data_IF_839821564350
#
_entry.id   IF_839821564350
#
_cell.length_a   1.000
_cell.length_b   1.000
_cell.length_c   1.000
_cell.angle_alpha   90.00
_cell.angle_beta   90.00
_cell.angle_gamma   90.00
#
_symmetry.space_group_name_H-M   'P 1'
#
loop_
_entity.id
_entity.type
_entity.pdbx_description
1 polymer ?
#
# COMPACT_ATOMS: atom_id res chain seq x y z
N UNK A 1 -48.66 -32.09 5.89
CA UNK A 1 -47.68 -32.47 6.56
C UNK A 1 -47.76 -32.77 8.46
N UNK A 2 -46.96 -33.99 8.42
CA UNK A 2 -47.45 -35.06 9.74
C UNK A 2 -46.03 -34.12 11.03
N UNK A 3 -46.81 -33.44 11.67
CA UNK A 3 -45.58 -33.12 12.75
C UNK A 3 -45.55 -33.80 14.08
N UNK A 4 -44.87 -34.49 14.30
CA UNK A 4 -44.21 -35.37 14.85
C UNK A 4 -43.61 -34.41 16.34
N UNK A 5 -44.71 -34.82 16.90
CA UNK A 5 -44.58 -34.64 18.68
C UNK A 5 -43.52 -35.26 19.24
N UNK A 6 -42.47 -34.85 19.60
CA UNK A 6 -41.40 -35.11 20.41
C UNK A 6 -41.79 -35.01 21.62
N UNK A 7 -42.23 -36.51 22.72
CA UNK A 7 -42.15 -36.79 23.87
C UNK A 7 -40.90 -37.35 24.29
N UNK A 8 -40.75 -36.46 25.26
CA UNK A 8 -39.28 -36.54 26.62
C UNK A 8 -40.31 -37.54 27.04
N UNK A 9 -39.02 -38.75 27.37
CA UNK A 9 -39.93 -39.34 28.10
C UNK A 9 -38.42 -38.96 29.51
N UNK A 10 -38.80 -38.67 30.51
CA UNK A 10 -37.75 -38.00 31.73
C UNK A 10 -37.84 -39.83 32.30
N UNK A 11 -36.87 -40.51 31.42
CA UNK A 11 -36.09 -41.74 32.70
C UNK A 11 -34.88 -41.02 33.79
N UNK A 12 -35.19 -41.43 35.02
CA UNK A 12 -33.98 -41.44 36.07
C UNK A 12 -33.21 -42.64 35.87
N UNK A 13 -32.02 -42.83 34.56
CA UNK A 13 -30.96 -44.09 34.81
C UNK A 13 -29.63 -43.15 34.00
N UNK A 14 -29.30 -43.90 35.15
CA UNK A 14 -27.39 -44.11 35.49
C UNK A 14 -26.87 -43.47 33.70
N UNK A 15 -26.22 -42.50 33.20
CA UNK A 15 -26.15 -42.80 31.85
C UNK A 15 -25.62 -43.22 31.28
N UNK A 16 -25.04 -44.57 32.09
CA UNK A 16 -24.18 -45.53 31.36
C UNK A 16 -25.03 -46.52 30.50
N UNK A 17 -26.24 -46.76 31.12
CA UNK A 17 -27.21 -48.18 30.98
C UNK A 17 -27.86 -48.23 29.95
N UNK A 18 -28.06 -47.10 29.39
CA UNK A 18 -29.63 -46.91 28.87
C UNK A 18 -29.47 -46.65 27.62
N UNK A 19 -30.29 -47.81 26.85
CA UNK A 19 -30.16 -48.28 25.17
C UNK A 19 -31.68 -47.74 24.97
N UNK A 20 -31.83 -46.53 24.37
CA UNK A 20 -33.09 -46.20 23.62
C UNK A 20 -33.28 -46.59 22.19
N UNK A 21 -34.36 -46.50 21.63
CA UNK A 21 -34.22 -46.72 20.04
C UNK A 21 -33.75 -45.91 19.66
N UNK A 22 -33.42 -46.42 18.29
CA UNK A 22 -32.33 -45.53 17.35
C UNK A 22 -33.52 -44.25 17.05
N UNK A 23 -32.70 -42.94 17.23
CA UNK A 23 -33.65 -41.88 16.84
C UNK A 23 -34.05 -40.94 18.34
N UNK A 24 -34.56 -41.91 19.21
CA UNK A 24 -35.26 -41.58 20.71
C UNK A 24 -34.14 -40.99 21.30
N UNK A 25 -34.59 -39.25 21.84
CA UNK A 25 -33.98 -38.35 22.44
C UNK A 25 -34.23 -38.35 23.81
N UNK A 26 -34.03 -38.26 24.72
CA UNK A 26 -33.63 -37.94 26.05
C UNK A 26 -32.90 -36.74 26.68
N UNK A 27 -33.60 -36.34 28.34
CA UNK A 27 -32.00 -35.95 28.57
C UNK A 27 -31.68 -36.89 30.23
N UNK A 28 -30.52 -36.59 29.98
CA UNK A 28 -29.70 -37.47 30.63
C UNK A 28 -29.57 -36.00 32.15
N UNK A 29 -30.41 -36.45 33.31
CA UNK A 29 -30.40 -36.07 34.44
C UNK A 29 -29.46 -35.63 35.25
N UNK A 30 -28.57 -36.56 35.13
CA UNK A 30 -27.55 -36.68 36.00
C UNK A 30 -26.30 -35.52 35.64
N UNK A 31 -25.61 -35.46 34.39
CA UNK A 31 -25.01 -34.66 33.17
C UNK A 31 -25.82 -33.57 33.24
N UNK A 32 -27.10 -33.30 33.14
CA UNK A 32 -28.20 -32.40 32.68
C UNK A 32 -27.46 -32.02 31.32
N UNK A 33 -27.92 -33.18 30.22
CA UNK A 33 -27.81 -33.23 28.79
C UNK A 33 -28.52 -33.91 28.07
N UNK A 34 -28.40 -33.19 27.05
CA UNK A 34 -29.40 -34.22 25.94
C UNK A 34 -28.74 -34.93 24.80
N UNK A 35 -29.19 -36.02 24.59
CA UNK A 35 -28.27 -37.33 24.17
C UNK A 35 -29.47 -37.90 23.22
N UNK A 36 -29.13 -38.22 21.93
CA UNK A 36 -29.61 -38.83 21.14
C UNK A 36 -29.21 -41.01 21.09
N UNK A 37 -30.41 -41.75 20.86
CA UNK A 37 -30.09 -43.40 20.81
C UNK A 37 -29.76 -43.39 19.36
N UNK A 38 -28.82 -44.39 19.21
CA UNK A 38 -28.09 -45.24 17.87
C UNK A 38 -28.98 -45.92 17.80
N UNK A 39 -29.85 -46.95 19.03
CA UNK A 39 -30.36 -47.61 19.29
C UNK A 39 -29.29 -48.71 19.58
N UNK A 40 -28.20 -48.80 19.76
CA UNK A 40 -27.37 -49.99 20.26
C UNK A 40 -26.42 -49.30 21.19
N UNK A 41 -25.55 -48.51 21.40
CA UNK A 41 -24.33 -48.20 22.64
C UNK A 41 -25.40 -47.28 23.43
N UNK A 42 -25.16 -48.06 24.50
CA UNK A 42 -25.51 -47.94 25.91
C UNK A 42 -24.84 -46.13 26.36
N UNK A 43 -25.98 -45.43 26.70
CA UNK A 43 -25.61 -44.17 26.87
C UNK A 43 -25.73 -43.04 26.18
N UNK A 44 -25.88 -43.51 24.94
CA UNK A 44 -26.75 -42.64 23.20
C UNK A 44 -25.17 -41.40 22.98
N UNK A 45 -25.80 -41.05 22.28
CA UNK A 45 -24.57 -39.91 21.90
C UNK A 45 -25.22 -38.88 22.36
N UNK A 46 -23.77 -37.78 23.10
CA UNK A 46 -24.43 -36.57 23.36
C UNK A 46 -24.75 -35.44 22.75
N UNK A 47 -25.89 -35.00 22.39
CA UNK A 47 -26.02 -33.50 21.72
C UNK A 47 -25.59 -32.75 22.46
N UNK A 48 -24.00 -32.57 22.27
CA UNK A 48 -23.30 -31.26 22.68
C UNK A 48 -23.85 -29.82 21.68
N UNK A 49 -24.20 -28.94 22.46
CA UNK A 49 -24.61 -27.45 22.22
C UNK A 49 -23.43 -26.97 22.87
N UNK A 50 -22.42 -26.75 22.09
CA UNK A 50 -20.94 -26.41 22.17
C UNK A 50 -21.58 -24.92 22.47
N UNK A 51 -21.67 -24.51 24.26
CA UNK A 51 -22.21 -23.32 24.37
C UNK A 51 -22.86 -22.03 23.42
N UNK A 52 -24.01 -22.06 23.09
CA UNK A 52 -24.13 -20.45 22.59
C UNK A 52 -25.09 -20.80 21.30
N UNK A 53 -26.45 -20.50 21.87
CA UNK A 53 -27.70 -20.29 20.77
C UNK A 53 -27.45 -20.20 19.49
N UNK A 54 -27.66 -21.27 18.37
CA UNK A 54 -27.46 -21.42 17.01
C UNK A 54 -25.68 -21.95 16.43
N UNK A 55 -25.26 -22.42 17.10
CA UNK A 55 -24.19 -23.10 16.36
C UNK A 55 -24.35 -23.96 14.97
N UNK A 56 -24.15 -23.01 13.78
CA UNK A 56 -24.65 -23.94 12.68
C UNK A 56 -23.54 -24.52 12.36
N UNK A 57 -23.30 -26.06 12.77
CA UNK A 57 -21.86 -26.46 12.22
C UNK A 57 -22.09 -26.82 10.93
N UNK A 58 -21.55 -25.61 9.98
CA UNK A 58 -20.92 -25.86 8.74
C UNK A 58 -20.18 -26.86 8.99
N UNK A 59 -20.33 -28.00 8.29
CA UNK A 59 -19.22 -29.18 7.96
C UNK A 59 -17.93 -28.55 7.08
N UNK A 60 -18.33 -27.10 6.46
CA UNK A 60 -16.92 -26.82 5.82
C UNK A 60 -16.12 -26.20 6.82
N UNK A 61 -16.53 -25.68 7.68
CA UNK A 61 -16.00 -24.72 8.38
C UNK A 61 -15.33 -25.22 9.68
N UNK A 62 -14.03 -26.45 8.91
CA UNK A 62 -13.22 -27.45 9.61
C UNK A 62 -11.81 -26.83 10.37
N UNK A 63 -11.78 -25.51 10.22
CA UNK A 63 -10.62 -25.19 11.18
C UNK A 63 -10.71 -23.91 12.03
N UNK A 64 -12.04 -23.96 12.62
CA UNK A 64 -11.67 -22.65 14.01
C UNK A 64 -10.90 -23.09 14.97
N UNK A 65 -9.89 -23.24 14.76
CA UNK A 65 -8.61 -23.29 15.18
C UNK A 65 -9.07 -22.26 17.31
N UNK A 66 -9.53 -22.74 18.06
CA UNK A 66 -9.99 -22.53 19.34
C UNK A 66 -8.45 -22.74 20.38
N UNK A 67 -7.62 -23.49 19.78
CA UNK A 67 -7.07 -24.21 20.36
C UNK A 67 -5.88 -23.33 21.46
N UNK A 68 -6.31 -22.00 20.98
CA UNK A 68 -4.58 -20.75 21.45
C UNK A 68 -5.17 -20.14 21.92
N UNK A 69 -6.34 -19.94 22.69
CA UNK A 69 -7.55 -19.11 23.78
C UNK A 69 -8.58 -18.48 23.23
N UNK A 70 -9.46 -17.64 24.34
CA UNK A 70 -10.85 -17.30 23.77
C UNK A 70 -11.20 -15.75 23.02
N UNK A 71 -9.90 -15.38 22.84
CA UNK A 71 -9.67 -14.45 22.35
C UNK A 71 -8.87 -14.06 20.78
N UNK A 72 -9.06 -15.31 20.03
CA UNK A 72 -7.96 -15.69 18.89
C UNK A 72 -9.19 -16.23 18.01
N UNK A 73 -9.29 -15.71 16.88
CA UNK A 73 -10.48 -16.02 15.45
C UNK A 73 -8.83 -16.95 14.66
N UNK A 74 -9.06 -18.05 14.26
CA UNK A 74 -8.46 -18.61 12.91
C UNK A 74 -9.34 -19.61 12.12
N UNK A 75 -9.63 -19.15 10.56
CA UNK A 75 -10.59 -19.81 10.05
C UNK A 75 -9.79 -20.14 8.82
N UNK A 76 -9.37 -21.16 8.03
CA UNK A 76 -9.10 -21.86 7.17
C UNK A 76 -7.27 -22.91 7.26
N UNK A 77 -7.69 -23.35 6.22
CA UNK A 77 -6.05 -24.49 6.61
C UNK A 77 -5.10 -23.40 6.77
N UNK A 78 -4.32 -23.96 7.63
CA UNK A 78 -3.21 -23.06 8.73
C UNK A 78 -3.21 -22.23 9.22
N UNK A 79 -4.33 -21.34 9.28
CA UNK A 79 -4.54 -20.01 9.64
C UNK A 79 -3.99 -19.97 11.34
N UNK A 80 -3.74 -18.94 11.36
CA UNK A 80 -3.09 -18.65 12.61
C UNK A 80 -2.31 -20.00 13.35
N UNK A 81 -1.41 -20.87 13.05
CA UNK A 81 -1.15 -22.44 13.24
C UNK A 81 -0.59 -22.37 14.15
N UNK A 82 1.01 -20.93 14.26
CA UNK A 82 2.12 -21.01 15.22
C UNK A 82 2.41 -19.81 15.72
N UNK A 83 2.07 -19.74 16.67
CA UNK A 83 2.56 -18.13 17.70
C UNK A 83 0.92 -17.23 17.22
N UNK A 84 0.20 -17.62 17.54
CA UNK A 84 -1.15 -16.68 17.03
C UNK A 84 -1.13 -15.77 18.01
N UNK A 85 -1.25 -14.11 18.31
CA UNK A 85 -1.47 -13.22 19.20
C UNK A 85 -2.75 -13.44 20.03
N UNK A 86 -2.60 -12.61 21.03
CA UNK A 86 -4.31 -12.19 21.85
C UNK A 86 -4.88 -11.26 20.73
N UNK A 87 -6.29 -11.41 20.41
CA UNK A 87 -6.89 -10.54 19.43
C UNK A 87 -6.59 -10.58 18.33
N UNK A 88 -6.33 -11.57 17.88
CA UNK A 88 -5.95 -11.53 16.49
C UNK A 88 -7.20 -12.14 15.86
N UNK A 89 -7.34 -11.82 14.25
CA UNK A 89 -8.16 -12.43 13.72
C UNK A 89 -6.86 -12.80 12.09
N UNK A 90 -7.48 -14.58 11.97
CA UNK A 90 -6.76 -15.09 10.72
C UNK A 90 -7.73 -15.95 9.86
N UNK A 91 -8.23 -15.42 8.53
CA UNK A 91 -8.95 -15.78 7.54
C UNK A 91 -8.28 -16.55 6.42
N UNK A 92 -8.42 -17.12 5.78
CA UNK A 92 -7.75 -18.09 4.64
C UNK A 92 -6.52 -19.39 5.01
N UNK A 93 -6.02 -19.77 3.81
CA UNK A 93 -5.33 -20.94 3.86
C UNK A 93 -3.90 -19.73 3.96
N UNK A 94 -3.49 -20.63 4.43
CA UNK A 94 -1.87 -20.44 5.69
C UNK A 94 -2.08 -18.60 5.87
N UNK A 95 -3.17 -17.95 6.76
CA UNK A 95 -3.95 -16.65 7.24
C UNK A 95 -2.94 -16.64 8.30
N UNK A 96 -1.93 -15.43 8.54
CA UNK A 96 -1.32 -15.43 9.73
C UNK A 96 -0.86 -16.91 10.47
N UNK A 97 0.29 -17.23 9.93
CA UNK A 97 0.43 -18.77 9.68
C UNK A 97 1.30 -18.95 10.66
N UNK A 98 2.54 -18.33 10.82
CA UNK A 98 3.63 -17.94 11.71
C UNK A 98 3.82 -16.58 12.18
N UNK A 99 3.86 -16.57 13.74
CA UNK A 99 4.39 -15.36 14.46
C UNK A 99 3.16 -14.25 13.88
N UNK A 100 1.90 -13.90 13.52
CA UNK A 100 1.03 -13.24 14.07
C UNK A 100 0.89 -12.50 15.46
N UNK A 101 1.09 -11.49 15.50
CA UNK A 101 1.11 -10.74 16.94
C UNK A 101 -0.10 -9.84 17.29
N UNK A 102 -0.27 -9.61 18.49
CA UNK A 102 -1.69 -9.48 18.79
C UNK A 102 -2.11 -8.53 18.42
N UNK A 103 -3.59 -8.18 18.51
CA UNK A 103 -4.62 -7.12 17.76
C UNK A 103 -4.17 -7.01 16.43
N UNK A 104 -3.75 -8.66 15.97
CA UNK A 104 -3.29 -7.82 14.30
C UNK A 104 -4.31 -8.42 13.18
N UNK A 105 -5.20 -8.30 12.31
CA UNK A 105 -5.72 -8.74 11.46
C UNK A 105 -5.21 -9.42 9.87
N UNK A 106 -5.25 -10.44 9.49
CA UNK A 106 -5.02 -11.15 8.26
C UNK A 106 -5.95 -11.80 7.84
N UNK A 107 -6.06 -11.31 6.30
CA UNK A 107 -7.56 -12.06 5.54
C UNK A 107 -6.91 -11.90 4.41
N UNK A 108 -7.25 -13.39 3.97
CA UNK A 108 -6.61 -13.64 2.50
C UNK A 108 -5.56 -14.92 2.05
N UNK A 109 -5.56 -15.69 1.58
CA UNK A 109 -4.45 -16.32 1.20
C UNK A 109 -2.82 -16.16 1.33
N UNK A 110 -2.45 -16.54 2.16
CA UNK A 110 -0.61 -16.09 2.38
C UNK A 110 -0.86 -14.94 3.12
N UNK A 111 -2.26 -14.26 3.66
CA UNK A 111 -2.12 -12.51 3.93
C UNK A 111 -1.49 -12.85 5.53
N UNK A 112 0.06 -12.20 5.96
CA UNK A 112 0.09 -11.93 6.87
C UNK A 112 0.98 -13.11 7.40
N UNK A 113 1.44 -13.97 6.42
CA UNK A 113 1.84 -15.45 6.66
C UNK A 113 3.43 -15.46 7.82
N UNK A 114 4.05 -14.78 7.62
CA UNK A 114 5.33 -14.55 8.04
C UNK A 114 5.40 -13.10 8.94
N UNK A 115 5.34 -13.30 10.28
CA UNK A 115 6.04 -12.25 11.39
C UNK A 115 5.29 -11.19 11.34
N UNK A 116 3.87 -11.33 11.00
CA UNK A 116 2.89 -9.98 11.25
C UNK A 116 2.92 -9.24 12.42
N UNK A 117 3.64 -8.13 12.10
CA UNK A 117 3.50 -6.81 13.71
C UNK A 117 2.15 -6.41 14.17
N UNK A 118 2.34 -6.22 15.54
CA UNK A 118 1.46 -5.80 16.29
C UNK A 118 -0.02 -4.69 16.07
N UNK A 119 -0.85 -4.74 15.94
CA UNK A 119 -1.95 -4.01 15.35
C UNK A 119 -1.95 -3.45 14.00
N UNK A 120 -2.02 -4.56 13.35
CA UNK A 120 -1.74 -4.72 11.55
C UNK A 120 -2.13 -5.48 11.17
N UNK A 121 -2.84 -4.44 9.82
CA UNK A 121 -3.88 -4.77 9.22
C UNK A 121 -3.22 -5.79 8.01
N UNK A 122 -3.35 -7.30 7.57
CA UNK A 122 -3.40 -7.77 5.75
C UNK A 122 -4.49 -8.21 5.37
N UNK A 123 -4.94 -7.21 4.38
CA UNK A 123 -6.05 -7.85 3.40
C UNK A 123 -5.60 -8.19 2.40
N UNK A 124 -5.22 -9.39 1.47
CA UNK A 124 -5.44 -9.78 0.30
C UNK A 124 -5.04 -11.15 0.04
N UNK A 125 -4.51 -11.50 -1.12
CA UNK A 125 -3.85 -12.55 -1.77
C UNK A 125 -2.34 -12.23 -1.01
N UNK A 126 -1.48 -12.44 -0.47
CA UNK A 126 -0.10 -12.08 0.10
C UNK A 126 0.14 -11.17 0.53
N UNK A 127 -1.10 -10.08 0.65
CA UNK A 127 -0.73 -9.04 1.49
C UNK A 127 0.38 -9.22 3.08
N UNK A 128 1.30 -8.10 3.31
CA UNK A 128 2.06 -8.58 4.40
C UNK A 128 2.44 -9.91 4.95
N UNK A 129 2.80 -10.40 3.50
CA UNK A 129 3.21 -12.09 4.03
C UNK A 129 4.20 -12.12 4.54
N UNK A 130 5.18 -11.35 4.64
CA UNK A 130 7.09 -12.27 5.10
C UNK A 130 7.03 -11.29 6.25
N UNK A 131 7.23 -9.83 6.31
CA UNK A 131 7.66 -8.83 7.43
C UNK A 131 6.71 -7.93 7.58
N UNK A 132 5.51 -8.11 8.08
CA UNK A 132 4.90 -6.90 8.21
C UNK A 132 5.07 -6.12 9.76
N UNK A 133 5.32 -4.88 9.69
CA UNK A 133 5.68 -3.88 10.86
C UNK A 133 4.68 -3.66 11.62
N UNK A 134 4.68 -3.08 13.02
CA UNK A 134 3.64 -2.80 13.80
C UNK A 134 3.05 -1.35 13.50
N UNK A 135 1.60 -1.80 13.71
CA UNK A 135 0.96 -0.36 13.46
C UNK A 135 0.64 -0.04 12.18
N UNK A 136 0.96 -1.06 10.94
CA UNK A 136 1.14 -0.75 9.25
C UNK A 136 -0.23 -1.52 8.90
N UNK A 137 -0.58 -1.31 7.52
CA UNK A 137 -1.72 -1.37 6.96
C UNK A 137 -1.25 -2.16 5.42
N UNK A 138 -1.50 -3.27 5.27
CA UNK A 138 -1.18 -3.75 3.99
C UNK A 138 -2.44 -4.34 3.29
N UNK A 139 -3.45 -3.82 2.83
CA UNK A 139 -4.41 -4.31 1.92
C UNK A 139 -4.45 -3.95 0.10
N UNK A 140 -4.94 -5.49 -0.40
CA UNK A 140 -4.58 -5.85 -1.97
C UNK A 140 -3.37 -6.57 -2.86
N UNK A 141 -4.15 -7.86 -3.73
CA UNK A 141 -2.96 -8.31 -3.64
C UNK A 141 -1.77 -8.07 -3.77
N UNK A 142 -0.95 -8.88 -3.38
CA UNK A 142 0.66 -8.66 -3.17
C UNK A 142 0.83 -7.16 -2.34
N UNK A 143 0.10 -6.40 -1.71
CA UNK A 143 0.27 -5.28 -1.15
C UNK A 143 1.29 -5.38 0.39
N UNK A 144 2.19 -4.74 0.08
CA UNK A 144 3.39 -5.21 1.50
C UNK A 144 4.10 -6.19 1.65
N UNK A 145 4.20 -7.10 0.72
CA UNK A 145 4.82 -8.71 0.66
C UNK A 145 5.64 -9.14 1.33
N UNK A 146 6.85 -8.20 1.27
CA UNK A 146 8.29 -8.30 1.75
C UNK A 146 8.75 -8.07 3.13
N UNK A 147 8.91 -7.04 2.89
CA UNK A 147 9.05 -5.99 3.87
C UNK A 147 8.28 -4.34 3.80
N UNK A 148 7.61 -4.31 5.05
CA UNK A 148 6.91 -3.23 5.07
C UNK A 148 7.26 -2.65 6.51
N UNK A 149 7.48 -1.45 6.74
CA UNK A 149 8.01 -1.03 7.88
C UNK A 149 6.77 -0.44 8.83
N UNK A 150 7.30 -0.45 10.22
CA UNK A 150 6.52 0.28 11.15
C UNK A 150 5.52 1.60 11.03
N UNK A 151 4.46 1.76 11.07
CA UNK A 151 3.45 2.94 11.03
C UNK A 151 3.33 3.28 9.23
N UNK A 152 3.45 1.99 8.45
CA UNK A 152 3.43 2.36 6.99
C UNK A 152 1.80 1.44 6.35
N UNK A 153 1.58 2.11 5.20
CA UNK A 153 0.46 1.90 4.50
C UNK A 153 0.69 1.46 3.18
N UNK A 154 0.23 0.52 2.40
CA UNK A 154 0.72 -0.22 1.81
C UNK A 154 -0.67 -0.17 1.12
N UNK A 155 -1.68 -0.17 0.04
CA UNK A 155 -2.78 -0.03 -0.50
C UNK A 155 -3.21 -0.09 -2.08
N UNK A 156 -3.43 -1.13 -2.50
CA UNK A 156 -3.53 -1.53 -3.84
C UNK A 156 -2.46 -2.65 -4.23
N UNK A 157 -3.07 -3.30 -5.35
CA UNK A 157 -2.12 -4.45 -6.52
C UNK A 157 -0.66 -4.10 -6.25
N UNK A 158 0.00 -5.07 -5.50
CA UNK A 158 1.87 -4.71 -5.83
C UNK A 158 2.06 -3.20 -4.85
N UNK A 159 1.10 -2.56 -4.14
CA UNK A 159 1.60 -0.96 -3.37
C UNK A 159 3.06 -1.96 -2.29
N UNK A 160 3.65 -1.47 -1.81
CA UNK A 160 4.92 -1.38 -1.44
C UNK A 160 5.64 -2.97 -1.87
N UNK A 161 5.46 -3.49 -2.64
CA UNK A 161 5.52 -4.95 -2.87
C UNK A 161 7.00 -5.09 -2.29
N UNK A 162 7.96 -4.68 -2.49
CA UNK A 162 9.13 -5.59 -1.97
C UNK A 162 10.09 -4.78 -0.43
N UNK A 163 10.38 -3.67 -0.44
CA UNK A 163 10.76 -2.72 0.90
C UNK A 163 9.64 -1.09 0.63
N UNK A 164 8.93 -1.34 1.38
CA UNK A 164 8.45 -0.08 2.11
C UNK A 164 9.20 0.41 3.99
N UNK A 165 9.49 1.73 3.96
CA UNK A 165 10.30 2.47 4.75
C UNK A 165 9.43 2.65 6.13
N UNK A 166 9.83 2.90 7.18
CA UNK A 166 8.57 3.20 8.11
C UNK A 166 7.79 4.14 8.07
N UNK A 167 6.77 5.10 8.47
CA UNK A 167 6.24 6.13 8.12
C UNK A 167 5.78 6.28 6.85
N UNK A 168 5.59 5.43 5.94
CA UNK A 168 5.62 6.01 4.77
C UNK A 168 4.25 5.23 4.06
N UNK A 169 3.71 5.90 3.14
CA UNK A 169 2.64 5.53 2.17
C UNK A 169 2.61 5.47 0.97
N UNK A 170 2.01 4.00 0.81
CA UNK A 170 1.86 3.60 -0.93
C UNK A 170 0.67 3.66 -1.33
N UNK A 171 -0.33 4.14 -1.51
CA UNK A 171 -1.36 4.22 -2.39
C UNK A 171 -1.65 3.81 -3.68
N UNK A 172 -2.07 2.87 -4.90
CA UNK A 172 -2.28 2.48 -5.96
C UNK A 172 -1.44 1.12 -6.86
N UNK A 173 -2.20 1.02 -7.36
CA UNK A 173 -1.40 -0.34 -8.22
C UNK A 173 0.08 0.66 -8.16
N UNK A 174 1.18 -0.57 -7.97
CA UNK A 174 2.53 -0.67 -8.00
C UNK A 174 3.08 0.54 -7.44
N UNK A 175 2.10 1.29 -6.64
CA UNK A 175 2.94 2.44 -6.04
C UNK A 175 4.10 2.19 -5.09
N UNK A 176 5.37 2.71 -4.94
CA UNK A 176 6.26 2.27 -4.42
C UNK A 176 6.71 1.40 -4.41
N UNK A 177 6.50 0.15 -5.60
CA UNK A 177 6.22 -1.11 -5.35
C UNK A 177 8.08 -1.28 -4.84
N UNK A 178 9.30 -1.22 -5.23
CA UNK A 178 10.21 -1.68 -5.24
C UNK A 178 11.12 -1.10 -3.87
N UNK A 179 11.32 -0.35 -4.25
CA UNK A 179 12.00 0.51 -2.56
C UNK A 179 11.38 1.82 -2.23
N UNK A 180 11.01 2.34 -1.23
CA UNK A 180 10.28 3.17 -0.98
C UNK A 180 10.76 3.61 0.56
N UNK A 181 11.65 4.64 0.46
CA UNK A 181 12.06 5.45 1.50
C UNK A 181 11.30 5.50 2.84
N UNK A 182 11.65 5.75 3.80
CA UNK A 182 11.49 6.12 4.84
C UNK A 182 10.54 8.06 4.81
N UNK A 183 9.16 7.56 5.59
CA UNK A 183 8.57 9.13 5.61
C UNK A 183 8.02 9.34 4.16
N UNK A 184 8.28 8.47 3.21
CA UNK A 184 7.91 9.27 1.86
C UNK A 184 6.57 8.40 1.43
N UNK A 185 6.17 9.25 0.62
CA UNK A 185 4.50 9.42 -0.25
C UNK A 185 4.63 9.25 -1.09
N UNK A 186 3.86 7.90 -1.90
CA UNK A 186 3.51 7.47 -3.65
C UNK A 186 2.70 7.17 -3.28
N UNK A 187 1.13 8.17 -4.32
CA UNK A 187 0.25 7.88 -4.29
C UNK A 187 0.15 7.95 -5.46
N UNK A 188 -0.89 7.20 -6.21
CA UNK A 188 -1.32 6.83 -7.97
C UNK A 188 -0.92 6.15 -7.91
N UNK A 189 -1.26 5.48 -9.78
CA UNK A 189 -1.30 4.03 -10.56
C UNK A 189 0.35 4.17 -10.65
N UNK A 190 1.39 3.55 -10.20
CA UNK A 190 3.19 3.76 -10.21
C UNK A 190 3.83 4.80 -9.65
N UNK A 191 3.13 5.44 -9.07
CA UNK A 191 4.11 6.49 -8.09
C UNK A 191 4.76 6.34 -7.60
N UNK A 192 6.45 6.70 -7.30
CA UNK A 192 7.35 6.24 -6.66
C UNK A 192 7.70 4.64 -6.97
N UNK A 193 7.37 3.84 -8.09
CA UNK A 193 7.35 2.51 -8.27
C UNK A 193 8.82 2.00 -7.94
N UNK A 194 9.97 2.71 -8.37
CA UNK A 194 11.12 2.09 -8.15
C UNK A 194 11.79 3.34 -7.45
N UNK A 195 12.96 2.83 -6.42
CA UNK A 195 13.87 3.55 -5.53
C UNK A 195 13.22 5.11 -5.33
N UNK A 196 12.27 5.50 -4.52
CA UNK A 196 11.73 6.63 -4.11
C UNK A 196 12.68 6.73 -2.71
N UNK A 197 13.42 8.12 -2.87
CA UNK A 197 14.01 8.16 -1.64
C UNK A 197 13.34 9.06 0.00
N UNK A 198 13.94 8.73 0.69
CA UNK A 198 13.35 9.52 2.16
C UNK A 198 12.86 10.29 1.75
N UNK A 199 11.63 10.89 3.07
CA UNK A 199 10.91 11.98 2.54
C UNK A 199 10.44 12.19 1.30
N UNK A 200 10.59 11.78 0.22
CA UNK A 200 10.11 12.26 -1.04
C UNK A 200 8.28 11.70 -0.98
N UNK A 201 7.89 12.71 -1.86
CA UNK A 201 6.24 12.87 -2.19
C UNK A 201 6.11 13.04 -3.70
N UNK A 202 5.23 11.26 -4.00
CA UNK A 202 4.79 11.02 -5.66
C UNK A 202 3.39 11.04 -5.50
N UNK A 203 2.85 12.07 -6.13
CA UNK A 203 1.71 12.23 -6.57
C UNK A 203 0.81 12.56 -7.91
N UNK A 204 0.16 11.62 -8.49
CA UNK A 204 -0.55 11.21 -9.57
C UNK A 204 0.67 10.13 -10.66
N UNK A 205 -0.09 9.58 -11.53
CA UNK A 205 0.50 8.49 -12.17
C UNK A 205 1.61 8.57 -13.28
N UNK A 206 2.50 7.82 -12.56
CA UNK A 206 4.16 7.50 -12.84
C UNK A 206 4.82 9.04 -12.47
N UNK A 207 4.24 9.74 -11.32
CA UNK A 207 4.93 10.48 -10.78
C UNK A 207 6.39 9.88 -10.16
N UNK A 208 7.24 10.38 -10.18
CA UNK A 208 8.64 9.79 -9.81
C UNK A 208 8.97 8.35 -9.81
N UNK A 209 8.82 7.99 -10.82
CA UNK A 209 8.22 6.89 -11.07
C UNK A 209 9.71 5.63 -11.11
N UNK A 210 10.69 6.64 -11.26
CA UNK A 210 12.15 6.04 -11.36
C UNK A 210 13.23 6.85 -10.67
N UNK A 211 14.13 6.38 -9.74
CA UNK A 211 15.11 7.47 -9.15
C UNK A 211 14.53 8.78 -8.66
N UNK A 212 13.37 8.73 -7.35
CA UNK A 212 12.90 9.94 -6.98
C UNK A 212 14.11 10.35 -5.95
N UNK A 213 14.50 11.43 -6.04
CA UNK A 213 15.87 11.68 -4.45
C UNK A 213 15.20 11.77 -3.67
N UNK A 214 16.03 12.02 -2.23
CA UNK A 214 15.62 12.45 -1.15
C UNK A 214 15.14 14.05 -0.68
N UNK A 215 13.80 13.41 0.07
CA UNK A 215 13.40 15.67 -0.07
C UNK A 215 12.71 15.80 -1.58
N UNK A 216 12.88 15.17 -2.62
CA UNK A 216 12.20 15.17 -3.58
C UNK A 216 10.75 15.15 -3.85
N UNK A 217 10.04 16.25 -4.58
CA UNK A 217 8.30 16.63 -4.87
C UNK A 217 8.13 16.19 -6.16
N UNK A 218 7.17 15.49 -6.39
CA UNK A 218 6.76 14.74 -7.93
C UNK A 218 5.19 15.29 -7.61
N UNK A 219 4.39 15.99 -8.56
CA UNK A 219 3.50 16.07 -8.94
C UNK A 219 2.44 16.30 -10.04
N UNK A 220 1.87 14.83 -10.35
CA UNK A 220 1.00 15.18 -11.62
C UNK A 220 1.54 14.09 -12.59
N UNK A 221 0.75 13.65 -13.63
CA UNK A 221 1.03 12.23 -14.34
C UNK A 221 2.38 12.93 -15.28
N UNK A 222 2.99 11.85 -14.56
CA UNK A 222 4.92 11.68 -15.22
C UNK A 222 5.70 12.82 -14.84
N UNK A 223 5.66 13.98 -13.74
CA UNK A 223 6.20 14.04 -13.01
C UNK A 223 7.53 13.70 -12.25
N UNK A 224 8.43 14.21 -12.51
CA UNK A 224 9.94 13.63 -12.04
C UNK A 224 10.48 11.90 -12.30
N UNK A 225 9.53 11.65 -13.68
CA UNK A 225 9.25 10.43 -13.67
C UNK A 225 10.28 9.30 -14.03
N UNK A 226 11.57 9.82 -14.74
CA UNK A 226 12.66 9.16 -14.49
C UNK A 226 13.56 9.32 -13.79
N UNK A 227 14.50 10.25 -13.51
CA UNK A 227 15.80 10.99 -12.37
C UNK A 227 15.33 12.15 -11.70
N UNK A 228 14.75 11.80 -10.70
CA UNK A 228 14.63 13.43 -9.76
C UNK A 228 15.92 13.46 -8.97
N UNK A 229 16.71 14.38 -9.09
CA UNK A 229 17.81 14.29 -7.91
C UNK A 229 16.97 14.90 -6.54
N UNK A 230 18.28 14.97 -5.72
CA UNK A 230 17.27 15.02 -4.18
C UNK A 230 17.12 16.68 -4.23
N UNK A 231 15.78 17.31 -3.41
CA UNK A 231 15.62 18.65 -3.48
C UNK A 231 14.58 18.86 -4.40
N UNK A 232 14.10 17.72 -5.50
CA UNK A 232 13.89 18.94 -6.79
C UNK A 232 12.61 18.51 -6.46
N UNK A 233 11.72 19.83 -7.32
CA UNK A 233 10.57 19.88 -7.14
C UNK A 233 10.26 19.98 -9.23
N UNK A 234 9.10 19.11 -8.97
CA UNK A 234 8.49 18.78 -10.17
C UNK A 234 6.60 18.48 -9.90
N UNK A 235 6.43 19.53 -10.43
CA UNK A 235 5.01 19.74 -10.51
C UNK A 235 4.08 20.28 -12.02
N UNK A 236 3.40 19.13 -12.59
CA UNK A 236 2.89 19.66 -13.75
C UNK A 236 2.62 18.36 -14.46
N UNK A 237 1.95 18.20 -15.10
CA UNK A 237 2.33 16.95 -16.70
C UNK A 237 3.64 17.06 -16.79
N UNK A 238 4.07 16.03 -17.04
CA UNK A 238 5.87 15.69 -17.70
C UNK A 238 6.77 17.01 -17.12
N UNK A 239 6.59 17.49 -15.67
CA UNK A 239 6.83 18.49 -15.58
C UNK A 239 8.35 17.51 -15.34
N UNK A 240 9.68 17.97 -15.01
CA UNK A 240 11.07 17.27 -14.71
C UNK A 240 11.04 16.21 -15.01
N UNK A 241 10.86 15.90 -15.98
CA UNK A 241 10.40 14.02 -16.70
C UNK A 241 11.56 13.54 -16.73
N UNK A 242 12.47 13.64 -17.46
CA UNK A 242 13.33 13.05 -17.85
C UNK A 242 14.50 12.81 -16.67
N UNK A 243 15.24 14.02 -16.87
CA UNK A 243 16.55 14.13 -15.82
C UNK A 243 16.39 15.45 -15.06
N UNK A 244 15.76 15.43 -13.68
CA UNK A 244 16.09 16.89 -13.21
C UNK A 244 17.07 17.39 -11.81
N UNK A 245 17.75 18.43 -11.78
CA UNK A 245 19.19 18.01 -11.00
C UNK A 245 18.76 18.74 -9.72
N UNK A 246 19.94 18.33 -8.62
CA UNK A 246 19.85 18.37 -7.46
C UNK A 246 18.94 19.85 -7.03
N UNK A 247 18.04 20.51 -6.17
CA UNK A 247 17.43 21.72 -5.77
C UNK A 247 17.06 22.19 -7.06
N UNK A 248 16.74 21.51 -8.29
CA UNK A 248 16.11 22.18 -8.81
C UNK A 248 14.50 22.40 -9.03
N UNK A 249 13.79 23.35 -9.82
CA UNK A 249 12.26 23.32 -9.57
C UNK A 249 11.91 23.70 -11.67
N UNK A 250 10.74 22.63 -11.41
CA UNK A 250 9.81 22.79 -12.65
C UNK A 250 8.69 22.60 -12.23
N UNK A 251 7.82 24.00 -12.41
CA UNK A 251 6.33 23.60 -12.37
C UNK A 251 5.42 24.49 -13.81
N UNK A 252 4.83 23.69 -13.96
CA UNK A 252 3.39 23.46 -15.34
C UNK A 252 4.17 22.42 -16.32
N UNK A 253 3.00 22.03 -17.11
CA UNK A 253 3.05 21.13 -17.90
C UNK A 253 4.68 21.38 -19.06
N UNK A 254 5.05 20.01 -19.05
CA UNK A 254 6.29 19.50 -19.71
C UNK A 254 7.56 21.22 -19.13
N UNK A 255 7.64 21.83 -18.21
CA UNK A 255 8.49 22.81 -17.54
C UNK A 255 9.49 21.94 -17.10
N UNK A 256 10.84 22.34 -17.38
CA UNK A 256 12.00 21.14 -17.20
C UNK A 256 11.76 19.88 -17.77
N UNK A 257 11.15 19.48 -18.87
CA UNK A 257 10.80 18.14 -19.17
C UNK A 257 12.17 17.26 -19.57
N UNK A 258 13.25 17.69 -19.92
CA UNK A 258 14.43 16.76 -20.66
C UNK A 258 15.00 17.05 -19.21
N UNK A 259 15.69 18.34 -19.94
CA UNK A 259 17.76 18.03 -18.58
C UNK A 259 17.10 19.09 -18.29
N UNK A 260 16.99 19.25 -16.51
CA UNK A 260 17.27 20.38 -15.72
C UNK A 260 18.30 20.51 -15.22
N UNK A 261 19.17 21.36 -15.15
CA UNK A 261 20.74 21.73 -14.63
C UNK A 261 20.28 21.50 -12.85
N UNK A 262 21.57 21.51 -11.82
CA UNK A 262 21.59 21.78 -10.72
C UNK A 262 20.62 23.47 -10.64
N UNK A 263 20.42 23.69 -9.39
CA UNK A 263 19.46 25.04 -8.67
C UNK A 263 18.59 25.68 -9.83
N UNK A 264 18.27 25.30 -10.89
CA UNK A 264 17.52 25.72 -11.43
C UNK A 264 16.06 25.61 -11.46
N UNK A 265 15.53 27.28 -12.14
CA UNK A 265 14.23 27.07 -12.15
C UNK A 265 13.12 27.35 -13.52
N UNK A 266 12.45 26.66 -13.68
CA UNK A 266 11.63 26.57 -14.79
C UNK A 266 9.94 26.51 -14.17
N UNK A 267 9.50 27.85 -14.87
CA UNK A 267 7.92 27.86 -14.19
C UNK A 267 7.39 28.65 -15.61
N UNK A 268 6.11 27.88 -15.50
CA UNK A 268 6.07 27.77 -17.08
C UNK A 268 5.29 26.75 -17.87
N UNK A 269 4.17 26.31 -18.46
CA UNK A 269 4.40 25.80 -19.55
C UNK A 269 5.18 25.55 -20.85
N UNK A 270 6.00 24.66 -21.05
CA UNK A 270 7.49 24.53 -21.84
C UNK A 270 8.70 25.34 -21.30
N UNK A 271 8.56 25.68 -20.02
CA UNK A 271 9.88 26.51 -19.63
C UNK A 271 10.63 26.12 -19.37
N UNK A 272 12.04 25.88 -19.72
CA UNK A 272 12.92 25.54 -19.65
C UNK A 272 13.25 24.05 -20.36
N UNK A 273 12.56 23.69 -21.19
CA UNK A 273 11.86 22.69 -21.62
C UNK A 273 13.23 21.06 -21.98
N UNK A 274 13.94 21.88 -22.94
CA UNK A 274 14.42 20.88 -23.33
C UNK A 274 16.09 20.47 -22.53
N UNK A 275 16.89 22.06 -22.67
CA UNK A 275 17.88 21.67 -21.56
C UNK A 275 18.23 23.06 -21.26
N UNK A 276 18.00 22.85 -19.74
CA UNK A 276 18.28 24.25 -18.54
C UNK A 276 19.59 24.21 -17.99
N UNK A 277 20.58 24.57 -18.55
CA UNK A 277 21.86 24.31 -17.65
C UNK A 277 21.67 24.67 -15.96
N UNK A 278 23.05 24.43 -15.39
CA UNK A 278 23.11 25.09 -14.15
C UNK A 278 22.97 26.46 -13.34
N UNK A 279 22.12 26.51 -12.29
CA UNK A 279 21.62 27.99 -12.54
C UNK A 279 20.46 29.19 -13.35
N UNK A 280 20.41 28.66 -14.08
CA UNK A 280 19.43 29.29 -15.25
C UNK A 280 17.78 29.78 -14.68
N UNK A 281 17.02 30.43 -15.27
CA UNK A 281 15.54 30.92 -14.25
C UNK A 281 15.13 31.20 -16.00
N UNK A 282 14.33 29.80 -15.64
CA UNK A 282 13.20 30.75 -17.12
C UNK A 282 11.62 30.44 -16.45
N UNK A 283 11.09 31.84 -16.74
CA UNK A 283 10.08 32.31 -16.12
C UNK A 283 8.99 32.24 -17.17
N UNK A 284 7.94 31.93 -17.62
CA UNK A 284 6.79 31.89 -18.26
C UNK A 284 6.40 31.08 -19.53
N UNK A 285 5.36 31.07 -20.09
CA UNK A 285 5.31 30.36 -21.42
C UNK A 285 6.37 29.66 -22.40
N UNK A 286 7.22 29.29 -22.63
CA UNK A 286 8.08 28.66 -23.50
C UNK A 286 9.13 29.56 -23.12
N UNK A 287 9.43 30.22 -22.27
CA UNK A 287 10.68 31.16 -21.84
C UNK A 287 11.98 30.24 -21.52
N UNK A 288 12.81 30.25 -21.99
CA UNK A 288 14.14 29.39 -22.12
C UNK A 288 14.01 28.33 -22.57
N UNK A 289 12.88 27.98 -23.54
CA UNK A 289 12.43 26.43 -23.88
C UNK A 289 13.55 26.05 -24.20
N UNK A 290 14.45 25.97 -25.35
CA UNK A 290 15.40 25.26 -25.93
C UNK A 290 16.87 25.38 -25.44
N UNK A 291 17.84 24.77 -24.78
CA UNK A 291 19.23 25.31 -25.03
C UNK A 291 19.61 26.41 -24.17
N UNK A 292 18.99 26.29 -22.73
CA UNK A 292 19.13 28.04 -22.09
C UNK A 292 20.45 27.79 -21.41
N UNK A 293 21.74 28.76 -21.30
CA UNK A 293 23.19 28.24 -21.22
C UNK A 293 22.89 28.76 -19.50
N UNK A 294 24.11 28.45 -18.66
CA UNK A 294 24.11 28.19 -17.47
C UNK A 294 24.22 30.08 -16.69
N UNK A 295 23.73 30.50 -15.67
CA UNK A 295 23.02 31.43 -15.03
C UNK A 295 22.49 32.33 -16.29
N UNK A 296 21.81 31.81 -17.07
CA UNK A 296 20.59 33.17 -18.38
C UNK A 296 19.41 33.01 -17.35
N UNK A 297 19.17 34.30 -17.73
CA UNK A 297 17.81 34.60 -17.17
C UNK A 297 16.79 34.90 -18.19
N UNK A 298 15.63 34.28 -18.27
CA UNK A 298 14.51 34.62 -19.34
C UNK A 298 13.19 34.84 -18.75
N UNK A 299 12.46 35.73 -18.36
CA UNK A 299 11.47 35.91 -18.03
C UNK A 299 10.29 37.08 -18.80
N UNK A 300 9.41 36.19 -19.07
CA UNK A 300 8.12 36.32 -20.48
C UNK A 300 7.47 35.21 -20.90
N UNK A 301 6.96 35.29 -21.93
CA UNK A 301 6.06 34.31 -22.65
C UNK A 301 7.65 34.51 -23.46
N UNK A 302 8.21 33.53 -24.07
CA UNK A 302 8.98 33.16 -25.51
C UNK A 302 10.63 33.69 -24.80
N UNK A 303 10.61 34.22 -23.62
CA UNK A 303 11.69 34.87 -23.85
C UNK A 303 13.09 34.24 -23.83
N UNK A 304 14.04 35.06 -24.18
CA UNK A 304 14.95 33.45 -24.48
C UNK A 304 15.22 32.35 -24.93
N UNK A 305 13.67 32.08 -25.60
CA UNK A 305 13.74 30.49 -26.26
C UNK A 305 14.30 29.47 -26.53
N UNK A 306 15.13 30.10 -27.70
CA UNK A 306 16.27 29.30 -28.45
C UNK A 306 17.17 30.06 -28.29
N UNK A 307 17.96 29.07 -27.84
CA UNK A 307 19.99 29.10 -27.69
C UNK A 307 20.00 30.30 -26.92
N UNK A 308 19.64 30.18 -25.79
CA UNK A 308 19.84 31.41 -24.95
C UNK A 308 21.38 31.22 -24.49
N UNK A 309 22.59 31.98 -24.36
CA UNK A 309 23.89 31.45 -24.32
C UNK A 309 24.19 31.62 -22.43
N UNK A 310 25.14 31.42 -21.96
CA UNK A 310 25.29 31.43 -21.14
C UNK A 310 25.15 33.05 -20.11
N UNK A 311 24.96 33.62 -18.99
CA UNK A 311 24.28 34.64 -18.00
C UNK A 311 23.74 35.74 -19.26
N UNK A 312 23.25 35.30 -19.95
CA UNK A 312 22.24 35.89 -21.13
C UNK A 312 20.99 36.60 -19.94
N UNK A 313 20.27 37.68 -20.63
CA UNK A 313 19.50 38.18 -19.79
C UNK A 313 18.45 38.25 -21.00
N UNK A 314 17.21 38.03 -20.98
CA UNK A 314 15.79 38.05 -21.81
C UNK A 314 15.06 38.61 -20.47
N UNK A 315 14.04 39.47 -20.86
CA UNK A 315 13.13 40.11 -20.10
C UNK A 315 12.06 40.34 -21.06
N UNK A 316 10.83 39.94 -20.83
CA UNK A 316 9.80 40.99 -21.81
C UNK A 316 9.47 39.87 -22.91
N UNK A 317 8.41 39.70 -23.37
CA UNK A 317 7.42 39.00 -24.26
C UNK A 317 9.06 38.79 -25.63
N UNK A 318 9.18 37.60 -25.90
CA UNK A 318 10.04 37.22 -27.17
C UNK A 318 11.04 38.02 -26.68
N UNK A 319 11.59 38.51 -25.83
CA UNK A 319 12.89 39.46 -25.74
C UNK A 319 14.33 38.05 -25.53
N UNK A 320 14.83 38.55 -26.91
CA UNK A 320 16.14 37.75 -26.71
C UNK A 320 15.54 35.65 -27.46
N UNK A 321 14.83 35.84 -28.22
CA UNK A 321 13.82 34.88 -28.52
C UNK A 321 15.00 33.99 -29.03
N UNK A 322 15.63 34.24 -30.21
CA UNK A 322 15.96 33.25 -30.80
C UNK A 322 17.94 33.47 -30.51
N UNK A 323 18.38 33.95 -30.72
CA UNK A 323 19.99 33.34 -30.70
C UNK A 323 20.66 34.24 -29.45
N UNK A 324 21.14 34.39 -28.16
CA UNK A 324 21.45 35.50 -27.50
C UNK A 324 22.62 35.43 -27.30
N UNK A 325 23.59 36.07 -27.34
CA UNK A 325 24.99 36.08 -26.92
C UNK A 325 25.18 36.12 -25.45
N UNK A 326 26.42 35.15 -25.47
CA UNK A 326 26.93 34.95 -23.60
C UNK A 326 26.95 36.93 -23.12
N UNK A 327 26.33 36.78 -21.77
CA UNK A 327 26.56 38.22 -21.48
C UNK A 327 25.27 39.38 -22.06
N UNK A 328 24.81 38.80 -23.20
CA UNK A 328 23.62 39.43 -23.90
C UNK A 328 22.75 40.10 -22.92
N UNK A 329 22.05 41.38 -23.18
CA UNK A 329 20.84 41.60 -22.49
C UNK A 329 19.76 42.42 -23.71
N UNK A 330 18.90 41.51 -23.06
CA UNK A 330 17.30 41.70 -24.14
C UNK A 330 16.51 42.24 -23.13
N UNK A 331 15.57 43.40 -23.39
CA UNK A 331 14.24 43.93 -22.53
C UNK A 331 13.41 44.59 -23.40
N UNK A 332 11.94 43.57 -23.54
CA UNK A 332 11.09 44.65 -24.40
C UNK A 332 9.66 43.83 -24.45
#
# INVERSE_FOLDING_TARGET
MATRQIISKNKNVASGVYVGKDGELWVDTVTNTMKISDGVTAGGATLTTDGGAGAVTYAAITNINNANGPEKVAIGRNAGSVNQGTESVAIGDDAGKTDQSSNSLAIGNNAGTISQGGSSVAIGDVAGSITQGTLSVAIGANAGTTTQGDWSVAIGAGAALTTQGSNSVAIGNEAGETTQGNTATAVGNRAGETDQGEDASAFGAGAGTTNQGASAVAIGVGAGAATQSDKAIAIGKQAGKTTQGYSSIAVGEQAGETTQGQYTVAIGNLAGNVTQTQYAIAVGNGAGQTNQGAGGIAIGMHSGKDNQSSNGIGIGFEAGKTTQSAHGVAIG
#
